data_IF_434561543362
#
_entry.id   IF_434561543362
#
_cell.length_a   1.000
_cell.length_b   1.000
_cell.length_c   1.000
_cell.angle_alpha   90.00
_cell.angle_beta   90.00
_cell.angle_gamma   90.00
#
_symmetry.space_group_name_H-M   'P 1'
#
loop_
_entity.id
_entity.type
_entity.pdbx_description
1 polymer ?
#
# COMPACT_ATOMS: atom_id res chain seq x y z
N UNK A 1 2.34 15.73 -10.97
CA UNK A 1 2.83 14.20 -11.11
C UNK A 1 1.94 13.39 -11.53
N UNK A 2 2.41 11.94 -11.35
CA UNK A 2 1.76 10.49 -11.83
C UNK A 2 0.52 10.50 -11.52
N UNK A 3 -0.08 9.84 -11.38
CA UNK A 3 -1.54 8.68 -11.00
C UNK A 3 -1.09 7.48 -11.61
N UNK A 4 -1.15 6.37 -10.25
CA UNK A 4 -1.09 5.08 -10.45
C UNK A 4 -2.62 4.45 -9.54
N UNK A 5 -2.77 3.14 -9.71
CA UNK A 5 -4.03 2.31 -9.48
C UNK A 5 -2.95 1.31 -8.96
N UNK A 6 -2.86 1.00 -7.98
CA UNK A 6 -2.11 0.04 -7.15
C UNK A 6 -3.51 -1.32 -6.92
N UNK A 7 -2.80 -2.69 -7.11
CA UNK A 7 -3.88 -3.61 -6.50
C UNK A 7 -3.33 -4.35 -5.65
N UNK A 8 -4.05 -3.94 -4.43
CA UNK A 8 -3.27 -5.00 -2.91
C UNK A 8 -3.94 -5.81 -2.85
N UNK A 9 -3.54 -7.04 -2.57
CA UNK A 9 -4.19 -8.13 -2.28
C UNK A 9 -3.55 -9.39 -0.96
N UNK A 10 -4.31 -9.92 -0.11
CA UNK A 10 -4.48 -10.32 1.10
C UNK A 10 -4.28 -11.81 0.49
N UNK A 11 -4.20 -12.15 -0.03
CA UNK A 11 -4.21 -14.37 -0.51
C UNK A 11 -4.14 -14.39 0.85
N UNK A 12 -5.67 -15.17 1.45
CA UNK A 12 -5.56 -16.56 2.12
C UNK A 12 -5.02 -17.82 1.75
N UNK A 13 -3.53 -17.84 1.75
CA UNK A 13 -2.98 -19.27 1.43
C UNK A 13 -3.33 -20.51 2.24
N UNK A 14 -3.58 -21.38 1.76
CA UNK A 14 -3.19 -22.66 1.88
C UNK A 14 -4.38 -23.28 3.24
N UNK A 15 -4.15 -24.87 2.97
CA UNK A 15 -4.69 -25.55 4.01
C UNK A 15 -4.01 -25.48 5.23
N UNK A 16 -2.29 -25.01 5.02
CA UNK A 16 -1.48 -24.75 5.97
C UNK A 16 -1.19 -23.52 6.79
N UNK A 17 -1.22 -21.99 5.90
CA UNK A 17 -1.71 -20.94 6.59
C UNK A 17 -2.80 -20.67 7.54
N UNK A 18 -2.62 -21.24 9.00
CA UNK A 18 -3.33 -20.53 10.09
C UNK A 18 -4.03 -19.35 10.31
N UNK A 19 -3.16 -18.29 9.46
CA UNK A 19 -2.80 -16.72 9.64
C UNK A 19 -4.13 -16.26 8.94
N UNK A 20 -5.11 -16.20 9.73
CA UNK A 20 -6.72 -15.46 8.91
C UNK A 20 -5.66 -13.81 9.23
N UNK A 21 -5.46 -13.33 9.15
CA UNK A 21 -4.67 -11.97 9.47
C UNK A 21 -4.91 -11.07 8.21
N UNK A 22 -4.98 -9.77 9.44
CA UNK A 22 -4.98 -8.78 8.66
C UNK A 22 -4.15 -8.07 8.24
N UNK A 23 -4.15 -7.19 7.34
CA UNK A 23 -2.65 -6.75 7.07
C UNK A 23 -3.32 -5.36 6.55
N UNK A 24 -3.24 -4.03 7.77
CA UNK A 24 -2.91 -2.82 7.43
C UNK A 24 -1.84 -2.37 6.44
N UNK A 25 -2.31 -1.98 5.35
CA UNK A 25 -1.66 -1.44 4.57
C UNK A 25 -1.44 -0.02 4.77
N UNK A 26 0.08 0.91 5.00
CA UNK A 26 0.40 2.24 5.38
C UNK A 26 1.21 2.82 4.31
N UNK A 27 0.62 3.88 3.60
CA UNK A 27 2.01 4.40 3.33
C UNK A 27 2.78 5.77 3.45
N UNK A 28 4.23 6.61 3.42
CA UNK A 28 4.10 7.51 4.54
C UNK A 28 4.26 8.61 3.20
N UNK A 29 4.00 10.21 3.59
CA UNK A 29 4.11 10.75 2.56
C UNK A 29 3.29 11.48 1.97
N UNK A 30 2.23 10.34 1.08
CA UNK A 30 1.14 10.71 0.26
C UNK A 30 -0.13 9.55 0.76
N UNK A 31 -0.82 10.05 0.08
CA UNK A 31 -2.02 9.26 0.30
C UNK A 31 -2.84 8.66 -0.89
N UNK A 32 -3.84 8.08 -0.37
CA UNK A 32 -4.66 7.31 -1.50
C UNK A 32 -6.03 7.29 -1.39
N UNK A 33 -6.84 6.87 -2.40
CA UNK A 33 -8.44 6.69 -2.49
C UNK A 33 -8.72 5.08 -2.70
N UNK A 34 -9.18 4.75 -2.14
CA UNK A 34 -9.94 3.21 -3.06
C UNK A 34 -11.07 3.53 -3.37
N UNK A 35 -10.91 2.50 -4.81
CA UNK A 35 -11.49 2.42 -6.17
C UNK A 35 -12.15 1.17 -6.21
N UNK A 36 -12.00 0.25 -5.94
CA UNK A 36 -12.92 -0.62 -5.75
C UNK A 36 -12.36 -1.68 -4.83
N UNK A 37 -13.06 -2.29 -4.81
CA UNK A 37 -12.39 -3.96 -3.32
C UNK A 37 -13.59 -4.41 -3.64
N UNK A 38 -13.41 -6.00 -3.00
CA UNK A 38 -13.69 -7.25 -2.61
C UNK A 38 -13.32 -8.39 -2.31
N UNK A 39 -13.63 -10.11 -2.56
CA UNK A 39 -12.79 -11.17 -2.26
C UNK A 39 -12.33 -11.85 -3.65
N UNK A 40 -10.90 -12.20 -3.48
CA UNK A 40 -11.14 -13.20 -4.40
C UNK A 40 -10.30 -14.39 -4.03
N UNK A 41 -9.94 -15.31 -4.74
CA UNK A 41 -10.06 -16.81 -4.63
C UNK A 41 -8.68 -17.09 -5.37
N UNK A 42 -7.59 -16.76 -3.94
CA UNK A 42 -5.98 -16.88 -3.87
C UNK A 42 -5.79 -18.31 -4.68
N UNK A 43 -6.29 -19.22 -4.28
CA UNK A 43 -5.73 -20.63 -5.86
C UNK A 43 -5.99 -20.59 -6.84
N UNK A 44 -7.04 -20.07 -7.27
CA UNK A 44 -7.70 -19.87 -8.52
C UNK A 44 -7.71 -18.60 -9.45
N UNK A 45 -6.74 -18.00 -8.45
CA UNK A 45 -6.68 -16.41 -8.92
C UNK A 45 -8.38 -15.45 -9.49
N UNK A 46 -9.58 -16.09 -9.41
CA UNK A 46 -10.39 -15.38 -9.55
C UNK A 46 -10.81 -14.55 -8.67
N UNK A 47 -11.85 -13.17 -9.23
CA UNK A 47 -12.42 -12.08 -8.10
C UNK A 47 -13.57 -12.83 -7.79
N UNK A 48 -14.11 -12.89 -6.55
CA UNK A 48 -15.35 -13.30 -6.20
C UNK A 48 -16.68 -12.48 -6.24
N UNK A 49 -16.07 -11.48 -5.53
CA UNK A 49 -16.78 -9.80 -5.31
C UNK A 49 -16.35 -8.58 -5.93
N UNK A 50 -16.84 -7.81 -6.04
CA UNK A 50 -16.35 -6.42 -6.67
C UNK A 50 -17.61 -5.60 -5.93
N UNK A 51 -17.21 -4.23 -5.23
CA UNK A 51 -18.06 -3.73 -4.99
C UNK A 51 -17.35 -2.43 -5.25
N UNK A 52 -17.74 -1.65 -6.08
CA UNK A 52 -16.77 -0.18 -6.40
C UNK A 52 -17.58 1.19 -5.53
N UNK A 53 -16.03 1.31 -4.94
CA UNK A 53 -16.47 2.61 -3.90
C UNK A 53 -16.65 3.71 -4.78
N UNK A 54 -17.06 4.70 -4.30
CA UNK A 54 -16.82 6.09 -4.96
C UNK A 54 -15.89 6.29 -3.77
N UNK A 55 -14.66 7.25 -4.17
CA UNK A 55 -13.81 8.12 -3.57
C UNK A 55 -14.18 8.54 -2.60
N UNK A 56 -14.02 8.04 -1.79
CA UNK A 56 -13.96 8.63 -0.44
C UNK A 56 -12.72 9.53 0.28
N UNK A 57 -13.01 10.43 1.59
CA UNK A 57 -11.19 10.63 1.58
C UNK A 57 -10.50 10.25 1.75
N UNK A 58 -9.51 10.91 1.31
CA UNK A 58 -7.85 10.58 1.18
C UNK A 58 -7.90 9.67 2.58
N UNK A 59 -6.80 8.75 2.29
CA UNK A 59 -6.06 8.25 3.29
C UNK A 59 -4.80 7.51 3.39
N UNK A 60 -4.25 7.13 4.25
CA UNK A 60 -2.72 7.19 4.18
C UNK A 60 -2.76 5.24 4.59
N UNK A 61 -3.77 4.85 5.10
CA UNK A 61 -3.82 3.65 6.38
C UNK A 61 -5.25 3.07 5.84
N UNK A 62 -5.08 1.32 5.00
CA UNK A 62 -6.23 0.88 4.88
C UNK A 62 -6.15 -0.84 5.93
N UNK A 63 -6.74 -1.52 6.10
CA UNK A 63 -6.69 -2.76 6.32
C UNK A 63 -6.93 -3.50 5.45
N UNK A 64 -6.69 -4.81 5.03
CA UNK A 64 -7.10 -5.67 4.28
C UNK A 64 -6.97 -7.16 4.76
N UNK A 65 -8.40 -7.33 4.74
CA UNK A 65 -8.76 -8.80 5.12
C UNK A 65 -8.29 -10.11 4.47
N UNK A 66 -8.17 -11.06 5.13
CA UNK A 66 -8.05 -12.14 4.45
C UNK A 66 -8.79 -12.57 3.24
N UNK A 67 -8.26 -13.12 2.13
CA UNK A 67 -9.01 -13.16 0.83
C UNK A 67 -9.54 -11.81 0.14
N UNK A 68 -9.26 -10.72 0.83
CA UNK A 68 -9.42 -9.21 0.35
C UNK A 68 -8.28 -8.75 -0.95
N UNK A 69 -9.49 -8.25 -1.68
CA UNK A 69 -8.39 -7.32 -2.71
C UNK A 69 -8.97 -5.84 -2.37
N UNK A 70 -8.02 -5.08 -2.88
CA UNK A 70 -8.29 -3.33 -2.73
C UNK A 70 -7.71 -3.15 -4.10
N UNK A 71 -8.09 -2.17 -5.01
CA UNK A 71 -7.51 -1.16 -5.69
C UNK A 71 -7.84 0.21 -5.10
N UNK A 72 -6.49 0.71 -4.76
CA UNK A 72 -6.33 2.01 -4.37
C UNK A 72 -5.81 2.74 -5.52
N UNK A 73 -6.35 4.26 -5.51
CA UNK A 73 -5.71 5.20 -6.50
C UNK A 73 -4.62 6.38 -5.13
N UNK A 74 -3.49 6.38 -6.26
CA UNK A 74 -2.31 7.33 -5.63
C UNK A 74 -2.36 8.45 -6.61
N UNK A 75 -2.20 9.70 -5.71
CA UNK A 75 -1.65 10.79 -6.65
C UNK A 75 0.05 11.20 -6.01
N UNK A 76 0.71 10.98 -7.11
CA UNK A 76 2.56 11.43 -7.05
C UNK A 76 2.90 12.57 -7.65
N UNK A 77 2.10 13.80 -6.81
CA UNK A 77 2.31 14.46 -7.30
C UNK A 77 2.96 15.95 -7.21
N UNK A 78 3.24 15.96 -5.13
CA UNK A 78 4.09 17.18 -4.26
C UNK A 78 5.03 16.97 -4.00
N UNK A 79 5.41 15.46 -4.09
CA UNK A 79 6.81 14.89 -3.10
C UNK A 79 7.51 14.16 -4.22
N UNK A 80 9.22 14.34 -4.30
CA UNK A 80 10.17 13.68 -4.68
C UNK A 80 11.17 13.46 -3.61
N UNK A 81 11.45 12.34 -3.67
CA UNK A 81 12.45 11.42 -2.66
C UNK A 81 12.02 10.04 -2.23
N UNK A 82 12.77 9.49 -1.45
CA UNK A 82 12.49 8.04 -1.24
C UNK A 82 11.49 8.15 0.36
N UNK A 83 10.26 6.60 -0.17
CA UNK A 83 9.18 6.51 1.10
C UNK A 83 9.22 5.78 1.32
N UNK A 84 8.08 5.06 2.12
CA UNK A 84 8.14 3.48 2.56
C UNK A 84 6.45 3.09 2.40
N UNK A 85 6.40 1.74 2.20
CA UNK A 85 4.85 1.17 2.40
C UNK A 85 5.16 0.43 3.02
N UNK A 86 4.43 -0.16 4.28
CA UNK A 86 4.34 -1.41 5.21
C UNK A 86 3.01 -2.06 5.70
N UNK A 87 3.03 -3.21 6.27
CA UNK A 87 2.28 -3.19 7.10
C UNK A 87 2.32 -2.93 8.52
N UNK A 88 1.44 -1.91 8.80
CA UNK A 88 1.06 -1.77 10.30
C UNK A 88 1.04 -1.88 11.28
N UNK A 89 1.58 -3.55 11.18
CA UNK A 89 1.36 -4.57 12.62
C UNK A 89 2.97 -4.74 12.85
N UNK A 90 3.47 -4.18 13.69
CA UNK A 90 4.78 -3.69 13.96
C UNK A 90 5.98 -4.99 13.90
N UNK A 91 5.28 -6.58 14.37
CA UNK A 91 6.00 -7.40 14.05
C UNK A 91 5.97 -7.95 12.40
N UNK A 92 4.90 -7.59 11.94
CA UNK A 92 5.19 -7.99 10.22
C UNK A 92 6.14 -6.88 9.62
N UNK A 93 6.19 -5.86 9.76
CA UNK A 93 7.24 -4.27 9.44
C UNK A 93 8.15 -4.87 10.22
N UNK A 94 8.90 -5.44 11.43
CA UNK A 94 10.04 -5.49 11.56
C UNK A 94 10.57 -7.04 11.42
N UNK A 95 9.67 -8.06 10.51
CA UNK A 95 10.49 -9.21 9.47
C UNK A 95 9.95 -8.73 8.16
N UNK A 96 10.26 -7.35 8.11
CA UNK A 96 9.98 -6.98 6.21
C UNK A 96 8.98 -7.10 5.68
N UNK A 97 7.63 -6.98 5.97
CA UNK A 97 6.76 -6.81 5.15
C UNK A 97 6.53 -5.11 5.33
N UNK A 98 7.55 -4.51 4.39
CA UNK A 98 7.83 -3.01 3.85
C UNK A 98 8.67 -3.27 2.77
N UNK A 99 8.23 -1.77 2.05
CA UNK A 99 8.57 -2.10 0.53
C UNK A 99 9.08 -0.57 0.54
N UNK A 100 9.93 -0.12 -0.17
CA UNK A 100 10.27 0.92 -0.65
C UNK A 100 10.06 1.78 -2.31
N UNK A 101 10.05 3.21 -2.22
CA UNK A 101 9.18 3.79 -3.21
C UNK A 101 10.15 4.89 -3.73
N UNK A 102 10.67 5.09 -4.90
CA UNK A 102 11.28 6.24 -5.42
C UNK A 102 10.57 6.87 -5.86
N UNK A 103 10.21 8.06 -5.42
CA UNK A 103 9.28 8.91 -6.12
C UNK A 103 10.09 10.31 -7.28
N UNK A 104 10.23 10.16 -8.45
CA UNK A 104 11.50 10.79 -8.85
C UNK A 104 10.16 12.18 -9.83
N UNK A 105 11.02 13.54 -10.47
CA UNK A 105 10.83 14.60 -10.82
C UNK A 105 10.25 13.80 -12.67
N UNK A 106 9.58 14.22 -13.18
CA UNK A 106 9.60 14.20 -14.69
C UNK A 106 10.78 13.62 -15.56
N UNK A 107 12.00 14.10 -15.24
CA UNK A 107 13.01 13.29 -16.04
C UNK A 107 13.97 12.48 -15.06
N UNK A 108 13.46 12.05 -14.23
CA UNK A 108 13.51 10.85 -13.07
C UNK A 108 14.68 11.09 -12.28
N UNK A 109 14.94 12.26 -12.05
CA UNK A 109 15.52 12.68 -11.42
C UNK A 109 14.92 12.60 -9.37
N UNK A 110 15.69 12.20 -8.54
CA UNK A 110 15.46 11.50 -7.19
C UNK A 110 16.08 11.04 -6.17
N UNK A 111 15.42 10.38 -5.41
CA UNK A 111 15.58 9.58 -4.56
C UNK A 111 16.65 7.80 -5.35
N UNK A 112 18.01 8.91 -5.92
CA UNK A 112 18.47 6.95 -5.87
C UNK A 112 19.66 6.94 -4.96
N UNK A 113 20.63 6.39 -5.38
CA UNK A 113 21.64 5.92 -4.04
C UNK A 113 22.56 6.86 -3.93
N UNK A 114 22.83 7.22 -2.52
CA UNK A 114 23.59 8.51 -1.90
C UNK A 114 22.73 9.68 -1.52
N UNK A 115 21.65 9.86 -0.71
CA UNK A 115 21.09 10.97 -0.28
C UNK A 115 20.56 10.44 1.35
N UNK A 116 21.05 11.34 1.93
CA UNK A 116 20.24 10.91 3.10
C UNK A 116 18.88 11.64 3.33
N UNK A 117 17.68 10.78 3.79
CA UNK A 117 16.09 11.19 4.14
C UNK A 117 16.48 12.66 5.23
N UNK A 118 15.40 13.50 4.53
CA UNK A 118 15.25 14.65 5.53
C UNK A 118 14.85 14.08 6.62
N UNK A 119 15.97 14.49 8.02
CA UNK A 119 15.28 14.33 9.26
C UNK A 119 14.12 14.76 9.47
N UNK A 120 13.07 13.72 10.13
CA UNK A 120 12.34 14.09 11.34
C UNK A 120 11.38 15.34 11.19
N UNK A 121 10.37 15.07 10.59
CA UNK A 121 9.28 15.83 10.66
C UNK A 121 7.52 14.71 11.35
N UNK A 122 7.85 14.25 12.30
CA UNK A 122 6.57 14.05 13.08
C UNK A 122 6.20 13.31 12.49
N UNK A 123 5.92 11.61 12.89
CA UNK A 123 4.95 10.47 13.10
C UNK A 123 4.72 10.81 14.55
N UNK A 124 3.23 11.34 14.81
CA UNK A 124 2.53 11.06 15.90
C UNK A 124 1.66 9.81 15.70
N UNK A 125 2.04 8.85 16.93
CA UNK A 125 1.25 8.00 17.64
C UNK A 125 -0.12 8.39 17.69
#
# INVERSE_FOLDING_TARGET
GTTEDWILKNPKVAPFSRSVENHPFHIHVIGFTVVDQGQFDPVIGVILTRITSYPRAEMDTLNISPGQWVRIRIHFADYVGRTVFHCHVLGHEDLGMMGVIDIVDADGNGAGVGQLLPTQTGHSH
#
